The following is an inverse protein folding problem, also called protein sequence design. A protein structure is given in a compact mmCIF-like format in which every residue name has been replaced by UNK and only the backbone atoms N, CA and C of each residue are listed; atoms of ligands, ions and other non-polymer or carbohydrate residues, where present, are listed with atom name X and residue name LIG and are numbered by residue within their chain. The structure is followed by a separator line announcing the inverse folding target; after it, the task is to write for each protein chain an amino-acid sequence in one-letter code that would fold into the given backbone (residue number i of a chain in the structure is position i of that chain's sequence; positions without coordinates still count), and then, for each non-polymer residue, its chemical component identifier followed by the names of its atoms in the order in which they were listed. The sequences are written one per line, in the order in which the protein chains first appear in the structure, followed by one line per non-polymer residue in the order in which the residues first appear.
data_IF_997013887606
#
_entry.id   IF_997013887606
#
_cell.length_a   1.000
_cell.length_b   1.000
_cell.length_c   1.000
_cell.angle_alpha   90.00
_cell.angle_beta   90.00
_cell.angle_gamma   90.00
#
_symmetry.space_group_name_H-M   'P 1'
#
loop_
_entity.id
_entity.type
_entity.pdbx_description
1 polymer ?
#
# COMPACT_ATOMS: atom_id res chain seq x y z
N UNK A 1 0.45 -14.71 12.19
CA UNK A 1 0.02 -13.77 11.53
C UNK A 1 -0.86 -13.15 12.07
N UNK A 2 -1.61 -13.50 13.29
CA UNK A 2 -3.15 -12.62 13.71
C UNK A 2 -2.32 -11.56 14.27
N UNK A 3 -1.48 -11.32 14.69
CA UNK A 3 -0.78 -10.38 15.27
C UNK A 3 -0.46 -8.96 14.75
N UNK A 4 0.09 -9.13 12.92
CA UNK A 4 0.75 -8.60 12.05
C UNK A 4 -0.43 -8.31 11.84
N UNK A 5 -1.64 -8.79 11.05
CA UNK A 5 -3.22 -8.64 10.59
C UNK A 5 -3.45 -7.31 11.77
N UNK A 6 -3.27 -7.74 13.08
CA UNK A 6 -3.83 -6.36 13.87
C UNK A 6 -3.02 -5.47 13.80
N UNK A 7 -1.76 -4.87 13.60
CA UNK A 7 -0.75 -4.22 14.00
C UNK A 7 -1.49 -3.30 11.91
N UNK A 8 -1.68 -4.14 11.09
CA UNK A 8 -2.20 -3.49 9.73
C UNK A 8 -3.57 -2.68 10.45
N UNK A 9 -4.44 -3.25 10.89
CA UNK A 9 -5.72 -2.70 11.40
C UNK A 9 -5.50 -0.93 12.13
N UNK A 10 -4.35 -1.38 13.05
CA UNK A 10 -3.76 -0.25 13.40
C UNK A 10 -3.21 1.17 12.93
N UNK A 11 -2.60 0.33 11.25
CA UNK A 11 -1.73 1.45 10.30
C UNK A 11 -3.08 1.70 9.33
N UNK A 12 -4.30 1.57 9.67
CA UNK A 12 -5.17 1.90 8.97
C UNK A 12 -5.85 0.83 7.76
N UNK A 13 -5.71 0.04 7.90
CA UNK A 13 -6.26 -1.25 6.62
C UNK A 13 -7.18 -1.83 7.40
N UNK A 14 -8.34 -2.09 6.38
CA UNK A 14 -9.60 -2.97 7.13
C UNK A 14 -9.15 -4.24 7.35
N UNK A 15 -10.02 -4.57 8.52
CA UNK A 15 -9.84 -6.17 9.08
C UNK A 15 -9.56 -7.05 8.13
N UNK A 16 -10.07 -7.60 7.44
CA UNK A 16 -10.75 -8.49 6.11
C UNK A 16 -9.07 -8.43 4.96
N UNK A 17 -9.01 -7.06 4.75
CA UNK A 17 -7.94 -6.74 4.19
C UNK A 17 -6.37 -7.47 4.45
N UNK A 18 -6.83 -6.73 5.90
CA UNK A 18 -5.04 -7.08 6.77
C UNK A 18 -5.11 -8.52 7.01
N UNK A 19 -5.95 -9.40 6.84
CA UNK A 19 -6.05 -10.74 7.49
C UNK A 19 -5.64 -11.74 5.86
N UNK A 20 -6.23 -11.13 5.08
CA UNK A 20 -5.78 -12.01 3.36
C UNK A 20 -4.21 -11.28 3.58
N UNK A 21 -3.68 -10.28 3.47
CA UNK A 21 -2.48 -9.70 3.34
C UNK A 21 -1.45 -10.44 4.16
N UNK A 22 -1.75 -10.93 5.40
CA UNK A 22 -0.99 -11.55 6.30
C UNK A 22 -0.98 -13.03 5.96
N UNK A 23 -2.22 -13.92 5.79
CA UNK A 23 -2.60 -15.52 5.14
C UNK A 23 -1.39 -15.15 3.63
N UNK A 24 -1.46 -14.80 3.00
CA UNK A 24 -0.80 -14.27 2.01
C UNK A 24 0.92 -14.62 1.78
N UNK A 25 1.47 -13.05 2.73
CA UNK A 25 2.89 -12.96 3.36
C UNK A 25 3.16 -13.91 3.91
N UNK A 26 2.56 -15.24 4.62
CA UNK A 26 2.49 -16.47 5.93
C UNK A 26 2.80 -17.74 4.66
N UNK A 27 2.30 -17.77 3.07
CA UNK A 27 2.31 -18.85 2.34
C UNK A 27 3.96 -18.82 1.84
N UNK A 28 4.06 -20.29 1.99
CA UNK A 28 5.61 -20.40 1.80
C UNK A 28 6.03 -19.99 -0.32
N UNK A 29 4.77 -20.36 -0.57
CA UNK A 29 4.56 -19.89 -2.12
C UNK A 29 4.86 -18.40 -2.46
N UNK A 30 4.48 -17.48 -1.54
CA UNK A 30 3.73 -16.17 -1.45
C UNK A 30 2.51 -15.97 -2.51
N UNK A 31 2.04 -16.83 -2.50
CA UNK A 31 0.58 -17.07 -3.62
C UNK A 31 -0.64 -17.57 -2.93
N UNK A 32 -1.66 -17.36 -3.05
CA UNK A 32 -3.12 -18.03 -2.90
C UNK A 32 -4.13 -17.45 -3.62
N UNK A 33 -5.16 -18.94 -4.06
CA UNK A 33 -6.40 -18.86 -5.01
C UNK A 33 -6.85 -18.71 -4.08
N UNK A 34 -8.06 -18.27 -4.28
CA UNK A 34 -9.66 -17.51 -3.22
C UNK A 34 -9.90 -18.96 -2.23
N UNK A 35 -10.35 -19.88 -3.13
CA UNK A 35 -10.52 -20.98 -2.23
C UNK A 35 -9.28 -21.45 -0.82
N UNK A 36 -8.38 -21.32 -1.02
CA UNK A 36 -6.99 -21.71 -0.24
C UNK A 36 -7.44 -20.44 0.75
N UNK A 37 -7.42 -19.32 0.34
CA UNK A 37 -7.84 -17.92 1.08
C UNK A 37 -9.03 -18.09 2.28
N UNK A 38 -9.84 -18.83 1.54
CA UNK A 38 -11.40 -19.40 2.17
C UNK A 38 -11.39 -20.18 3.05
N UNK A 39 -10.68 -21.48 2.87
CA UNK A 39 -10.47 -22.00 3.55
C UNK A 39 -9.57 -22.10 5.14
N UNK A 40 -8.43 -21.57 4.75
CA UNK A 40 -7.42 -21.27 5.62
C UNK A 40 -8.17 -19.95 6.67
N UNK A 41 -8.63 -19.03 5.94
CA UNK A 41 -9.15 -17.92 7.04
C UNK A 41 -10.83 -18.30 7.34
N UNK A 42 -10.89 -19.13 7.04
CA UNK A 42 -12.65 -19.80 7.35
C UNK A 42 -13.54 -18.52 6.84
N UNK A 43 -13.20 -18.38 5.65
CA UNK A 43 -13.97 -17.05 5.18
C UNK A 43 -14.38 -17.09 3.86
N UNK A 44 -15.85 -16.35 3.70
CA UNK A 44 -16.79 -16.83 2.28
C UNK A 44 -16.06 -15.79 1.38
N UNK A 45 -16.68 -16.49 0.01
CA UNK A 45 -15.75 -16.55 -1.31
C UNK A 45 -16.09 -14.57 -1.20
N UNK A 46 -17.26 -14.51 -1.02
CA UNK A 46 -16.94 -12.36 -1.07
C UNK A 46 -16.86 -11.84 -0.01
N UNK A 47 -16.00 -12.35 0.77
CA UNK A 47 -15.06 -11.73 1.86
C UNK A 47 -14.00 -12.10 1.29
N UNK A 48 -13.64 -12.54 0.20
CA UNK A 48 -12.06 -12.56 -0.30
C UNK A 48 -12.27 -11.66 -1.17
N UNK A 49 -13.12 -11.66 -1.90
CA UNK A 49 -13.37 -11.23 -3.22
C UNK A 49 -13.42 -9.53 -3.27
N UNK A 50 -13.91 -9.13 -1.82
CA UNK A 50 -14.28 -7.80 -1.15
C UNK A 50 -12.56 -7.35 -0.90
N UNK A 51 -11.93 -8.30 -0.07
CA UNK A 51 -10.81 -8.06 0.21
C UNK A 51 -9.23 -7.98 -0.53
N UNK A 52 -9.19 -8.80 -1.79
CA UNK A 52 -8.25 -8.72 -2.75
C UNK A 52 -8.31 -7.67 -3.40
N UNK A 53 -10.01 -7.19 -3.78
CA UNK A 53 -10.54 -6.19 -4.53
C UNK A 53 -9.79 -4.78 -3.77
N UNK A 54 -9.58 -4.57 -2.54
CA UNK A 54 -9.05 -3.33 -2.11
C UNK A 54 -7.99 -3.46 -2.00
N UNK A 55 -6.89 -4.79 -1.71
CA UNK A 55 -5.37 -5.00 -1.85
C UNK A 55 -4.95 -4.44 -3.29
N UNK A 56 -5.62 -5.10 -4.15
CA UNK A 56 -5.15 -4.76 -5.63
C UNK A 56 -5.21 -3.07 -6.06
N UNK A 57 -6.44 -2.24 -5.18
CA UNK A 57 -6.70 -1.08 -5.55
C UNK A 57 -5.16 -0.36 -5.07
N UNK A 58 -5.22 -0.99 -3.67
CA UNK A 58 -3.99 -0.37 -2.75
C UNK A 58 -2.93 -0.92 -3.04
N UNK A 59 -2.85 -1.77 -4.68
CA UNK A 59 -1.10 -1.90 -5.11
C UNK A 59 -0.36 -3.12 -4.01
N UNK A 60 -1.26 -3.60 -2.62
CA UNK A 60 -0.79 -4.56 -2.15
C UNK A 60 -0.66 -6.19 -2.43
N UNK A 61 -1.53 -6.67 -3.57
CA UNK A 61 -1.69 -7.66 -4.36
C UNK A 61 -1.81 -7.56 -5.52
N UNK A 62 -1.15 -8.25 -6.25
CA UNK A 62 -1.38 -8.62 -7.72
C UNK A 62 -2.41 -9.83 -8.15
N UNK A 63 -2.74 -10.04 -9.00
CA UNK A 63 -3.69 -11.10 -9.53
C UNK A 63 -3.50 -11.49 -10.45
N UNK A 64 -2.86 -12.82 -10.69
CA UNK A 64 -2.73 -13.42 -12.01
C UNK A 64 -3.55 -14.42 -12.13
N UNK A 65 -3.40 -14.83 -13.06
CA UNK A 65 -4.28 -16.14 -14.21
C UNK A 65 -3.58 -17.13 -13.74
N UNK A 66 -3.84 -18.35 -13.67
CA UNK A 66 -3.60 -19.91 -13.74
C UNK A 66 -3.06 -19.96 -14.60
N UNK A 67 -1.94 -20.74 -15.45
CA UNK A 67 -1.66 -20.93 -16.97
C UNK A 67 -2.63 -21.92 -16.87
N UNK A 68 -3.60 -22.01 -18.36
CA UNK A 68 -4.41 -23.82 -18.70
C UNK A 68 -5.36 -23.54 -17.74
N UNK A 69 -5.75 -22.72 -16.64
CA UNK A 69 -6.69 -22.62 -16.02
C UNK A 69 -7.92 -20.75 -15.63
N UNK A 70 -8.57 -21.08 -15.64
CA UNK A 70 -9.56 -20.18 -15.30
C UNK A 70 -9.09 -19.15 -14.00
N UNK A 71 -8.96 -20.38 -12.81
CA UNK A 71 -8.68 -19.55 -11.66
C UNK A 71 -7.33 -18.47 -10.77
N UNK A 72 -7.95 -17.55 -10.35
CA UNK A 72 -7.37 -16.81 -10.11
C UNK A 72 -6.19 -16.99 -8.86
N UNK A 73 -4.80 -16.40 -8.86
CA UNK A 73 -4.02 -16.34 -7.72
C UNK A 73 -3.44 -15.01 -7.47
N UNK A 74 -3.32 -15.10 -6.32
CA UNK A 74 -2.94 -13.89 -5.82
C UNK A 74 -1.75 -13.89 -5.09
N UNK A 75 -1.10 -12.54 -5.56
CA UNK A 75 0.15 -12.91 -4.81
C UNK A 75 1.16 -11.34 -4.22
N UNK A 76 1.33 -11.21 -3.10
CA UNK A 76 2.06 -10.31 -2.42
C UNK A 76 3.39 -10.36 -3.22
N UNK A 77 4.30 -9.90 -4.61
CA UNK A 77 5.25 -9.56 -4.46
C UNK A 77 6.19 -8.93 -3.43
N UNK A 78 7.26 -9.57 -2.88
CA UNK A 78 7.95 -9.52 -1.74
C UNK A 78 8.57 -8.33 -1.86
N UNK A 79 8.63 -7.41 -2.99
CA UNK A 79 9.17 -5.68 -3.04
C UNK A 79 7.80 -4.69 -2.97
N UNK A 80 6.95 -5.25 -4.12
CA UNK A 80 6.25 -4.01 -4.92
C UNK A 80 5.18 -4.01 -3.29
N UNK A 81 4.94 -4.30 -2.41
CA UNK A 81 4.09 -3.95 -1.34
C UNK A 81 4.72 -2.88 -0.11
N UNK A 82 5.91 -2.84 -0.67
CA UNK A 82 6.83 -1.56 0.23
C UNK A 82 6.28 -0.61 0.05
N UNK A 83 6.43 -0.72 -1.66
CA UNK A 83 6.48 0.31 -2.57
C UNK A 83 5.36 1.03 -2.08
N UNK A 84 3.78 0.03 -2.54
CA UNK A 84 3.05 0.79 -2.15
C UNK A 84 2.40 0.98 -1.18
N UNK A 85 2.98 0.74 -0.22
CA UNK A 85 2.70 1.14 0.97
C UNK A 85 3.27 3.07 1.42
N UNK A 86 4.58 2.86 0.54
CA UNK A 86 5.27 4.37 0.26
C UNK A 86 4.93 4.62 -0.88
N UNK A 87 4.11 4.49 -1.77
CA UNK A 87 3.78 4.94 -2.89
C UNK A 87 2.18 5.52 -3.09
N UNK A 88 2.54 6.54 -1.59
CA UNK A 88 0.91 7.24 -1.94
C UNK A 88 1.58 8.83 -1.90
N UNK A 89 2.30 8.72 -3.18
CA UNK A 89 2.89 9.83 -4.41
C UNK A 89 1.43 10.31 -4.87
N UNK A 90 0.51 9.68 -5.72
CA UNK A 90 -0.83 9.91 -5.87
C UNK A 90 -1.59 11.04 -4.72
N UNK A 91 -2.16 10.52 -3.36
CA UNK A 91 -2.31 10.74 -2.63
C UNK A 91 -1.99 12.49 -2.22
N UNK A 92 -0.10 12.05 -2.27
CA UNK A 92 0.16 13.62 -1.47
C UNK A 92 -0.02 14.31 -2.51
N UNK A 93 0.35 14.38 -3.48
CA UNK A 93 0.08 15.10 -4.78
C UNK A 93 -1.05 15.46 -4.70
N UNK A 94 -2.43 15.34 -4.96
CA UNK A 94 -3.97 15.59 -4.73
C UNK A 94 -3.71 16.90 -3.39
N UNK A 95 -3.24 16.19 -2.08
CA UNK A 95 -3.24 17.03 -1.33
C UNK A 95 -2.30 18.36 -1.56
N UNK A 96 -0.75 18.07 -2.09
CA UNK A 96 -0.35 19.45 -2.32
C UNK A 96 -0.95 20.63 -3.17
N UNK A 97 -1.48 19.63 -4.57
CA UNK A 97 -2.27 20.48 -5.38
C UNK A 97 -3.67 21.23 -4.77
N UNK A 98 -4.26 20.47 -3.42
CA UNK A 98 -5.33 21.23 -2.72
C UNK A 98 -4.93 22.11 -1.79
N UNK A 99 -3.48 22.39 -1.49
CA UNK A 99 -2.92 23.01 -0.59
C UNK A 99 -2.79 24.55 -1.34
N UNK A 100 -2.10 24.41 -2.20
CA UNK A 100 -1.52 25.32 -3.47
C UNK A 100 -2.64 26.13 -3.49
N UNK A 101 -4.27 25.65 -4.12
CA UNK A 101 -4.98 26.24 -4.38
C UNK A 101 -5.59 27.04 -3.44
N UNK A 102 -5.44 26.32 -1.93
CA UNK A 102 -5.84 26.93 -0.63
C UNK A 102 -5.09 28.32 -0.24
N UNK A 103 -3.57 28.25 -0.26
CA UNK A 103 -2.67 29.06 -0.25
C UNK A 103 -3.00 30.44 -1.42
N UNK A 104 -3.18 30.40 -2.71
CA UNK A 104 -3.65 31.23 -3.98
C UNK A 104 -5.04 31.43 -3.46
N UNK A 105 -6.11 31.11 -3.20
CA UNK A 105 -7.39 31.91 -2.27
C UNK A 105 -7.61 32.48 -1.54
N UNK A 106 -6.67 32.20 -0.41
CA UNK A 106 -6.39 32.75 1.15
C UNK A 106 -5.58 33.89 1.59
N UNK A 107 -4.65 33.85 0.47
CA UNK A 107 -3.45 34.57 0.40
C UNK A 107 -2.53 34.17 1.08
N UNK A 108 -1.11 34.13 0.71
CA UNK A 108 -0.01 33.48 1.43
C UNK A 108 0.46 35.02 2.70
N UNK A 109 0.20 35.73 2.83
CA UNK A 109 0.20 36.84 3.40
C UNK A 109 -0.66 36.64 4.58
N UNK A 110 -1.63 35.87 4.84
CA UNK A 110 -2.74 35.65 5.40
C UNK A 110 -2.21 35.00 6.93
N UNK A 111 -2.73 34.96 7.84
CA UNK A 111 -2.19 33.98 9.05
C UNK A 111 -2.91 32.22 8.76
N UNK A 112 -3.85 32.74 8.01
CA UNK A 112 -4.62 31.22 7.38
C UNK A 112 -3.64 30.66 5.94
N UNK A 113 -3.47 31.51 5.14
CA UNK A 113 -2.26 31.09 3.93
C UNK A 113 -1.20 30.96 4.50
N UNK A 114 -0.10 31.83 5.20
CA UNK A 114 0.63 30.82 5.81
C UNK A 114 1.16 29.07 6.93
N UNK A 115 -0.34 29.07 7.32
CA UNK A 115 -0.46 27.92 7.93
C UNK A 115 -0.53 26.75 6.65
N UNK A 116 -1.23 26.98 5.82
CA UNK A 116 -1.23 26.05 4.23
C UNK A 116 -0.01 26.15 3.46
N UNK A 117 0.96 26.71 3.47
CA UNK A 117 1.76 27.54 3.03
C UNK A 117 3.07 26.13 3.71
N UNK A 118 2.70 25.99 5.13
CA UNK A 118 4.31 25.59 5.36
C UNK A 118 3.73 24.27 5.78
N UNK A 119 2.58 23.88 5.63
CA UNK A 119 1.74 22.49 5.50
C UNK A 119 2.31 21.77 3.75
N UNK A 120 1.90 22.69 3.53
CA UNK A 120 2.55 22.40 1.53
C UNK A 120 4.02 22.10 1.55
N UNK A 121 4.65 23.05 2.35
CA UNK A 121 6.34 22.69 2.14
C UNK A 121 6.71 21.58 2.90
N UNK A 122 5.51 21.20 4.37
CA UNK A 122 6.04 19.98 4.78
C UNK A 122 5.74 18.83 3.93
N UNK A 123 4.84 18.89 3.10
CA UNK A 123 4.42 17.45 2.30
C UNK A 123 5.52 17.55 1.33
N UNK A 124 5.81 18.41 0.34
CA UNK A 124 6.27 18.72 -0.74
C UNK A 124 8.36 18.42 -0.02
N UNK A 125 8.76 18.68 0.90
CA UNK A 125 9.68 17.89 1.62
C UNK A 125 9.32 16.15 1.97
N UNK A 126 8.51 15.85 2.71
CA UNK A 126 8.41 14.62 2.87
C UNK A 126 8.15 13.34 1.65
N UNK A 127 7.54 14.34 0.47
CA UNK A 127 7.93 13.16 -0.71
C UNK A 127 9.23 13.34 -1.73
N UNK A 128 10.08 14.32 -1.49
CA UNK A 128 11.17 14.05 -2.09
C UNK A 128 12.30 13.21 -1.22
N UNK A 129 11.81 13.36 0.22
CA UNK A 129 12.97 12.19 1.57
C UNK A 129 12.66 10.55 1.40
N UNK A 130 10.99 10.50 1.12
CA UNK A 130 10.48 8.85 0.69
C UNK A 130 11.25 8.88 -0.46
N UNK A 131 10.68 9.15 -1.64
CA UNK A 131 11.69 8.93 -2.86
C UNK A 131 13.40 8.18 -2.61
N UNK A 132 13.97 9.28 -1.66
CA UNK A 132 15.64 9.15 -1.62
C UNK A 132 15.46 8.03 -0.79
N UNK A 133 14.80 7.61 0.45
CA UNK A 133 14.42 6.52 1.68
C UNK A 133 14.39 5.48 0.54
N UNK A 134 12.96 4.79 -0.25
CA UNK A 134 13.21 4.33 -1.50
C UNK A 134 14.48 4.05 -2.17
N UNK A 135 14.84 4.97 -2.89
CA UNK A 135 15.77 4.43 -3.75
C UNK A 135 16.90 4.03 -2.63
N UNK A 136 17.53 4.28 -1.70
CA UNK A 136 18.28 3.76 -0.80
C UNK A 136 18.21 2.20 -0.35
N UNK A 137 16.61 1.83 0.17
CA UNK A 137 16.03 0.51 0.33
C UNK A 137 16.73 -0.31 -1.03
N UNK A 138 16.16 0.18 -2.03
CA UNK A 138 16.55 -0.62 -3.13
C UNK A 138 17.95 -1.36 -3.36
N UNK A 139 18.59 -0.20 -3.13
CA UNK A 139 20.10 -0.66 -3.00
C UNK A 139 20.68 -2.08 -2.01
N UNK A 140 20.39 -0.96 -0.58
CA UNK A 140 20.21 -2.14 0.53
C UNK A 140 19.85 -3.45 0.19
N UNK A 141 18.30 -3.70 -0.55
CA UNK A 141 18.00 -4.91 -0.41
C UNK A 141 18.89 -5.94 -1.38
N UNK A 142 18.92 -5.35 -2.32
CA UNK A 142 19.77 -5.99 -3.54
C UNK A 142 21.32 -6.38 -3.07
N UNK A 143 21.87 -5.56 -2.27
CA UNK A 143 23.00 -5.79 -1.22
C UNK A 143 22.71 -7.24 -0.34
N UNK A 144 21.70 -7.23 0.28
CA UNK A 144 21.57 -8.10 1.19
C UNK A 144 20.81 -9.35 0.83
N UNK A 145 20.00 -9.46 -0.20
CA UNK A 145 18.74 -10.22 -0.58
C UNK A 145 19.35 -11.16 -1.49
N UNK A 146 20.47 -10.43 -2.58
CA UNK A 146 20.45 -10.52 -3.88
C UNK A 146 19.57 -9.99 -4.95
N UNK A 147 19.93 -9.27 -6.30
CA UNK A 147 19.01 -9.05 -7.31
C UNK A 147 18.01 -9.98 -7.90
N UNK A 148 17.08 -10.09 -8.07
CA UNK A 148 15.65 -10.94 -8.91
C UNK A 148 16.54 -10.87 -10.45
#
# INVERSE_FOLDING_TARGET
MEHFAAQLVEAGLARMPARVFAALLASDAGVLTSAELGERLQISPAAVSGAVRYLSQVHMVSREREPGSRRERYRVHGDQWYEALTNREAIIKRWEDALREGVTSLGAHTPAGRRLEETLAFFEFVEKEVETMMARWRVRRAERFGGE
#
